data_IF_000978491820
#
_entry.id   IF_000978491820
#
_cell.length_a   1.000
_cell.length_b   1.000
_cell.length_c   1.000
_cell.angle_alpha   90.00
_cell.angle_beta   90.00
_cell.angle_gamma   90.00
#
_symmetry.space_group_name_H-M   'P 1'
#
loop_
_entity.id
_entity.type
_entity.pdbx_description
1 polymer ?
#
# COMPACT_ATOMS: atom_id res chain seq x y z
N UNK A 1 4.08 12.72 -6.91
CA UNK A 1 3.42 11.69 -5.56
C UNK A 1 4.24 10.28 -5.12
N UNK A 2 4.28 10.15 -3.68
CA UNK A 2 4.78 8.72 -3.39
C UNK A 2 4.14 7.54 -3.77
N UNK A 3 4.80 6.91 -4.12
CA UNK A 3 4.35 5.57 -4.34
C UNK A 3 4.10 4.86 -3.63
N UNK A 4 2.96 3.81 -3.19
CA UNK A 4 2.80 2.89 -2.46
C UNK A 4 2.48 1.32 -2.99
N UNK A 5 2.83 0.46 -2.14
CA UNK A 5 2.80 -1.02 -2.81
C UNK A 5 1.62 -1.63 -1.08
N UNK A 6 0.30 -1.71 -1.20
CA UNK A 6 -0.11 -2.52 -0.36
C UNK A 6 -0.04 -4.13 -0.32
N UNK A 7 -0.07 -4.69 0.53
CA UNK A 7 0.12 -5.77 0.55
C UNK A 7 -1.23 -6.50 1.85
N UNK A 8 -2.30 -7.08 1.65
CA UNK A 8 -3.29 -7.65 2.69
C UNK A 8 -3.84 -9.00 2.41
N UNK A 9 -4.59 -9.52 3.42
CA UNK A 9 -5.47 -10.92 3.28
C UNK A 9 -6.26 -10.55 3.66
N UNK A 10 -8.11 -11.30 3.61
CA UNK A 10 -8.83 -11.33 3.63
C UNK A 10 -8.93 -11.95 5.16
N UNK A 11 -10.48 -12.00 5.87
CA UNK A 11 -10.50 -12.88 6.90
C UNK A 11 -11.40 -13.84 6.24
N UNK A 12 -11.47 -15.27 7.01
CA UNK A 12 -12.43 -16.28 6.41
C UNK A 12 -13.79 -15.93 5.83
N UNK A 13 -14.34 -14.90 7.18
CA UNK A 13 -15.41 -14.41 6.73
C UNK A 13 -15.83 -13.59 5.66
N UNK A 14 -14.55 -12.68 4.84
CA UNK A 14 -15.08 -11.80 3.42
C UNK A 14 -14.50 -13.21 2.50
N UNK A 15 -14.04 -14.08 2.78
CA UNK A 15 -14.12 -14.80 2.05
C UNK A 15 -14.79 -15.60 1.50
N UNK A 16 -15.60 -16.28 2.50
CA UNK A 16 -16.46 -17.13 2.36
C UNK A 16 -18.08 -16.12 1.44
N UNK A 17 -18.14 -14.21 1.86
CA UNK A 17 -18.76 -13.75 1.44
C UNK A 17 -18.84 -13.21 -0.21
N UNK A 18 -17.48 -13.34 -0.67
CA UNK A 18 -16.87 -12.93 -2.00
C UNK A 18 -17.18 -14.34 -2.76
N UNK A 19 -16.96 -15.71 -1.90
CA UNK A 19 -17.31 -16.71 -2.42
C UNK A 19 -18.86 -16.68 -2.82
N UNK A 20 -19.78 -16.65 -2.50
CA UNK A 20 -20.99 -16.62 -1.87
C UNK A 20 -21.59 -15.27 -3.48
N UNK A 21 -20.89 -14.17 -3.40
CA UNK A 21 -21.42 -13.35 -4.09
C UNK A 21 -19.89 -12.74 -4.77
N UNK A 22 -19.32 -13.10 -5.70
CA UNK A 22 -18.20 -12.27 -6.16
C UNK A 22 -18.60 -11.01 -7.10
N UNK A 23 -17.82 -10.14 -6.37
CA UNK A 23 -17.33 -8.65 -6.46
C UNK A 23 -16.14 -8.32 -7.31
N UNK A 24 -15.84 -7.18 -7.89
CA UNK A 24 -14.69 -6.37 -8.19
C UNK A 24 -14.11 -5.39 -7.34
N UNK A 25 -13.43 -6.14 -6.37
CA UNK A 25 -12.96 -5.13 -5.11
C UNK A 25 -11.81 -3.90 -5.99
N UNK A 26 -11.67 -4.56 -7.16
CA UNK A 26 -10.84 -3.01 -8.07
C UNK A 26 -11.29 -1.66 -8.00
N UNK A 27 -12.44 -1.94 -8.69
CA UNK A 27 -13.48 -0.81 -8.57
C UNK A 27 -13.53 -0.10 -7.31
N UNK A 28 -13.67 -0.75 -6.21
CA UNK A 28 -13.89 -0.35 -4.98
C UNK A 28 -12.89 0.55 -4.27
N UNK A 29 -11.72 -0.14 -4.64
CA UNK A 29 -10.21 0.21 -4.28
C UNK A 29 -9.90 1.70 -4.83
N UNK A 30 -9.83 1.34 -6.21
CA UNK A 30 -10.07 2.97 -6.99
C UNK A 30 -10.97 4.28 -6.51
N UNK A 31 -11.96 4.32 -6.21
CA UNK A 31 -13.12 4.69 -5.79
C UNK A 31 -12.66 5.38 -4.41
N UNK A 32 -11.96 4.79 -3.69
CA UNK A 32 -11.65 5.65 -2.31
C UNK A 32 -9.91 5.83 -2.37
N UNK A 33 -9.11 5.05 -3.06
CA UNK A 33 -7.69 5.88 -3.57
C UNK A 33 -8.05 7.16 -3.89
N UNK A 34 -8.90 7.64 -5.14
CA UNK A 34 -9.27 8.44 -5.39
C UNK A 34 -9.74 9.81 -5.12
N UNK A 35 -10.30 9.16 -3.71
CA UNK A 35 -11.17 9.99 -2.86
C UNK A 35 -10.37 11.01 -1.62
N UNK A 36 -8.82 10.60 -1.65
CA UNK A 36 -7.88 11.05 -1.02
C UNK A 36 -6.82 11.82 -1.99
N UNK A 37 -7.52 12.04 -3.49
CA UNK A 37 -6.52 12.25 -4.55
C UNK A 37 -5.17 11.68 -4.59
N UNK A 38 -5.48 10.31 -5.14
CA UNK A 38 -4.50 9.25 -5.41
C UNK A 38 -4.65 8.59 -7.05
N UNK A 39 -3.64 7.84 -6.96
CA UNK A 39 -4.34 7.21 -8.28
C UNK A 39 -3.67 5.52 -8.32
N UNK A 40 -4.89 4.76 -8.57
CA UNK A 40 -4.30 3.23 -8.14
C UNK A 40 -3.85 2.70 -9.73
N UNK A 41 -2.63 2.13 -9.77
CA UNK A 41 -1.93 1.74 -11.13
C UNK A 41 -2.69 -0.02 -11.25
N UNK A 42 -2.49 -0.35 -10.35
CA UNK A 42 -3.01 -2.05 -10.17
C UNK A 42 -3.68 -2.74 -9.01
N UNK A 43 -4.29 -3.76 -9.31
CA UNK A 43 -4.72 -4.45 -8.39
C UNK A 43 -4.83 -5.68 -8.81
N UNK A 44 -3.46 -6.93 -7.65
CA UNK A 44 -3.62 -8.17 -8.28
C UNK A 44 -4.11 -9.16 -7.09
N UNK A 45 -4.46 -10.55 -7.16
CA UNK A 45 -4.45 -11.29 -6.54
C UNK A 45 -3.27 -12.03 -6.23
N UNK A 46 -3.21 -13.33 -5.32
CA UNK A 46 -1.93 -13.60 -5.44
C UNK A 46 -1.84 -14.96 -4.61
N UNK A 47 -1.37 -16.06 -4.57
CA UNK A 47 -1.23 -17.51 -4.06
C UNK A 47 0.26 -17.36 -3.39
N UNK A 48 -0.04 -16.89 -2.05
CA UNK A 48 1.30 -16.78 -1.21
C UNK A 48 1.02 -16.22 0.23
N UNK A 49 1.81 -15.64 0.75
CA UNK A 49 1.70 -15.02 2.06
C UNK A 49 0.83 -13.71 2.16
N UNK A 50 0.32 -13.38 1.01
CA UNK A 50 -0.43 -12.37 0.99
C UNK A 50 -1.47 -12.34 0.02
N UNK A 51 -2.58 -12.33 0.11
CA UNK A 51 -4.12 -12.64 -0.58
C UNK A 51 -4.20 -11.67 -1.80
N UNK A 52 -3.33 -10.44 -1.75
CA UNK A 52 -3.71 -9.17 -2.98
C UNK A 52 -2.63 -8.02 -2.64
N UNK A 53 -2.15 -7.45 -3.84
CA UNK A 53 -1.52 -6.27 -4.16
C UNK A 53 -1.90 -5.06 -4.61
N UNK A 54 -1.59 -4.27 -4.16
CA UNK A 54 -2.12 -2.59 -4.75
C UNK A 54 -1.03 -1.76 -4.59
N UNK A 55 -0.75 -1.31 -6.24
CA UNK A 55 0.14 -0.15 -6.03
C UNK A 55 -0.63 0.59 -6.44
N UNK A 56 0.02 2.06 -6.01
CA UNK A 56 -0.94 2.92 -6.30
C UNK A 56 0.17 4.06 -5.79
N UNK A 57 -0.30 5.49 -6.25
CA UNK A 57 -0.13 6.82 -5.32
C UNK A 57 -0.78 7.21 -4.43
N UNK A 58 -0.79 8.17 -3.68
CA UNK A 58 -1.25 9.18 -2.73
C UNK A 58 -0.66 10.42 -2.71
N UNK A 59 -1.01 11.70 -2.85
CA UNK A 59 -0.47 12.85 -2.01
C UNK A 59 0.23 13.01 -1.39
N UNK A 60 0.49 12.33 0.18
CA UNK A 60 1.07 12.35 1.01
C UNK A 60 1.03 11.31 2.06
N UNK A 61 1.50 10.75 2.68
CA UNK A 61 1.71 9.93 3.58
C UNK A 61 0.79 9.99 4.59
N UNK A 62 -0.27 11.00 5.33
CA UNK A 62 -1.75 11.77 5.59
C UNK A 62 -2.89 10.67 4.50
N UNK A 63 -2.70 11.36 3.45
CA UNK A 63 -3.28 10.82 3.10
C UNK A 63 -3.86 8.96 2.46
N UNK A 64 -2.25 8.34 2.36
CA UNK A 64 -2.22 7.06 2.52
C UNK A 64 -2.36 6.34 4.17
N UNK A 65 -2.34 7.15 5.05
CA UNK A 65 -2.67 6.66 6.38
C UNK A 65 -4.14 6.32 6.12
N UNK A 66 -4.84 7.76 6.14
CA UNK A 66 -6.43 7.75 6.20
C UNK A 66 -7.06 6.45 5.08
N UNK A 67 -6.61 5.81 4.26
CA UNK A 67 -7.09 5.03 3.34
C UNK A 67 -6.74 3.99 4.19
N UNK A 68 -5.72 3.70 4.80
CA UNK A 68 -4.87 2.43 5.63
C UNK A 68 -5.80 2.09 6.90
N UNK A 69 -6.25 3.63 7.32
CA UNK A 69 -7.09 3.52 8.74
C UNK A 69 -8.54 3.31 8.63
N UNK A 70 -9.19 3.58 7.43
CA UNK A 70 -10.34 3.45 6.79
C UNK A 70 -10.60 1.88 6.45
N UNK A 71 -9.45 1.42 5.70
CA UNK A 71 -10.02 -0.26 5.79
C UNK A 71 -10.03 -0.85 7.02
N UNK A 72 -9.03 -0.27 7.49
CA UNK A 72 -8.66 -1.56 8.97
C UNK A 72 -10.14 -1.50 9.43
N UNK A 73 -10.76 0.34 9.72
CA UNK A 73 -12.23 0.22 10.70
C UNK A 73 -13.06 -1.01 10.15
N UNK A 74 -12.79 -1.11 8.56
CA UNK A 74 -14.07 -2.06 8.29
C UNK A 74 -14.16 -3.63 8.38
N UNK A 75 -12.92 -3.76 8.86
CA UNK A 75 -12.65 -5.22 10.03
C UNK A 75 -12.55 -6.41 8.76
N UNK A 76 -12.70 -6.30 7.21
CA UNK A 76 -12.55 -7.32 6.35
C UNK A 76 -11.64 -7.66 6.18
N UNK A 77 -10.21 -7.22 6.98
CA UNK A 77 -8.83 -7.92 6.15
C UNK A 77 -8.21 -8.42 7.74
N UNK A 78 -7.68 -9.52 7.37
CA UNK A 78 -6.44 -10.03 8.65
C UNK A 78 -5.41 -9.31 8.85
N UNK A 79 -4.92 -8.84 7.41
CA UNK A 79 -3.61 -7.77 7.70
C UNK A 79 -3.63 -7.10 6.40
N UNK A 80 -2.95 -6.33 6.95
CA UNK A 80 -2.64 -4.68 5.87
C UNK A 80 -1.36 -4.07 5.88
N UNK A 81 -0.60 -4.58 5.00
CA UNK A 81 1.04 -3.46 5.21
C UNK A 81 0.95 -3.00 4.04
N UNK A 82 1.73 -1.67 4.58
CA UNK A 82 2.02 -0.62 3.61
C UNK A 82 3.36 -0.53 2.89
N UNK A 83 4.17 -0.61 2.28
CA UNK A 83 5.57 -0.44 1.97
C UNK A 83 5.40 0.55 1.21
N UNK A 84 6.26 2.11 1.58
CA UNK A 84 6.68 3.35 0.54
C UNK A 84 8.07 3.06 -0.45
N UNK A 85 7.49 3.21 -2.04
CA UNK A 85 8.64 2.85 -2.92
C UNK A 85 9.12 4.50 -3.08
N UNK A 86 10.38 4.09 -3.27
CA UNK A 86 11.07 5.02 -4.26
C UNK A 86 11.35 4.90 -5.27
N UNK A 87 11.22 6.28 -6.29
CA UNK A 87 11.59 6.21 -7.57
C UNK A 87 12.84 5.90 -7.72
N UNK A 88 13.53 5.64 -8.94
CA UNK A 88 15.12 5.84 -9.41
C UNK A 88 15.39 7.16 -9.01
N UNK A 89 15.06 7.85 -9.40
CA UNK A 89 15.42 9.34 -9.33
C UNK A 89 15.80 9.79 -7.83
N UNK A 90 14.43 9.44 -7.23
CA UNK A 90 14.31 9.64 -5.39
C UNK A 90 15.28 9.02 -4.85
N UNK A 91 16.10 7.49 -5.29
CA UNK A 91 17.10 6.89 -4.66
C UNK A 91 18.50 7.67 -4.76
N UNK A 92 18.57 8.16 -6.59
CA UNK A 92 19.55 9.03 -7.08
C UNK A 92 19.61 10.28 -5.99
N UNK A 93 18.37 11.05 -5.67
CA UNK A 93 18.79 12.34 -4.62
C UNK A 93 19.18 11.73 -3.32
N UNK A 94 18.22 10.57 -2.62
CA UNK A 94 18.78 10.35 -1.74
C UNK A 94 20.50 9.63 -1.07
N UNK A 95 21.05 9.39 -2.76
CA UNK A 95 22.50 8.88 -2.37
C UNK A 95 23.22 10.17 -2.76
N UNK A 96 23.17 11.44 -2.94
CA UNK A 96 23.60 12.55 -3.48
C UNK A 96 23.53 13.25 -2.01
N UNK A 97 22.25 13.39 -1.04
CA UNK A 97 22.89 13.33 0.24
C UNK A 97 23.24 12.56 0.67
N UNK A 98 22.70 10.88 0.79
CA UNK A 98 24.18 10.42 2.26
C UNK A 98 25.45 11.06 1.80
N UNK A 99 25.86 11.46 0.60
CA UNK A 99 27.63 11.69 0.34
C UNK A 99 28.17 12.25 1.58
N UNK A 100 27.21 13.24 2.26
CA UNK A 100 27.79 14.89 3.02
C UNK A 100 26.83 14.51 4.78
N UNK A 101 26.46 13.25 4.84
CA UNK A 101 26.39 12.52 5.84
C UNK A 101 27.15 11.77 6.32
N UNK A 102 27.94 12.00 7.86
CA UNK A 102 29.19 11.74 8.72
C UNK A 102 28.90 10.58 9.13
N UNK A 103 28.34 9.27 9.02
CA UNK A 103 28.38 8.32 9.12
C UNK A 103 29.23 7.50 10.54
N UNK A 104 29.13 7.01 11.91
CA UNK A 104 30.04 6.95 12.39
C UNK A 104 29.08 4.93 12.88
N UNK A 105 29.58 3.78 12.28
CA UNK A 105 29.32 2.46 12.61
C UNK A 105 29.21 2.46 13.99
N UNK A 106 28.22 1.35 15.09
CA UNK A 106 28.72 0.97 16.06
C UNK A 106 29.80 0.23 16.49
N UNK A 107 30.27 1.12 17.25
CA UNK A 107 31.68 0.77 18.15
C UNK A 107 32.98 1.13 17.49
N UNK A 108 32.13 2.16 16.94
CA UNK A 108 33.69 2.90 15.81
C UNK A 108 34.10 4.25 16.68
#
# INVERSE_FOLDING_TARGET
>A
MPFYLTRFSYTPETWARLIKKPEDRRAAAQQYIESVGGKMHGFWYALGDHDAYNLWEAPDNVSMAAVAVAISAGGALSSFQTTALLTVEETLTALEKARSIAYKPPGS
#
